data_IF_800482165795
#
_entry.id   IF_800482165795
#
_cell.length_a   1.000
_cell.length_b   1.000
_cell.length_c   1.000
_cell.angle_alpha   90.00
_cell.angle_beta   90.00
_cell.angle_gamma   90.00
#
_symmetry.space_group_name_H-M   'P 1'
#
loop_
_entity.id
_entity.type
_entity.pdbx_description
1 polymer ?
#
# COMPACT_ATOMS: atom_id res chain seq x y z
N UNK A 1 0.47 11.91 12.87
CA UNK A 1 1.29 11.67 12.13
C UNK A 1 1.21 10.19 11.48
N UNK A 2 1.36 9.07 12.20
CA UNK A 2 1.90 8.10 12.68
C UNK A 2 0.39 7.00 12.12
N UNK A 3 -0.62 7.45 13.21
CA UNK A 3 -2.07 6.82 12.71
C UNK A 3 -2.33 7.05 11.02
N UNK A 4 -2.45 7.98 10.73
CA UNK A 4 -2.98 8.11 8.97
C UNK A 4 -1.86 7.59 8.32
N UNK A 5 -0.88 7.43 8.11
CA UNK A 5 -0.06 6.63 7.07
C UNK A 5 -0.44 4.94 7.61
N UNK A 6 -0.56 4.69 8.76
CA UNK A 6 -0.83 3.07 9.47
C UNK A 6 -2.12 3.18 8.12
N UNK A 7 -3.22 3.98 8.42
CA UNK A 7 -4.66 3.74 8.32
C UNK A 7 -4.84 3.40 6.19
N UNK A 8 -3.36 4.67 6.34
CA UNK A 8 -3.16 4.80 4.19
C UNK A 8 -2.77 3.51 3.71
N UNK A 9 -1.64 2.92 4.60
CA UNK A 9 -1.15 1.37 4.06
C UNK A 9 -2.22 0.19 4.47
N UNK A 10 -3.26 0.47 5.22
CA UNK A 10 -4.61 -0.86 5.30
C UNK A 10 -5.41 -0.28 4.09
N UNK A 11 -5.94 0.66 3.95
CA UNK A 11 -6.65 1.22 2.96
C UNK A 11 -6.04 0.77 1.74
N UNK A 12 -4.64 0.58 1.44
CA UNK A 12 -3.91 0.25 -0.26
C UNK A 12 -4.60 -0.98 -0.21
N UNK A 13 -4.32 -1.70 1.11
CA UNK A 13 -4.43 -3.39 1.01
C UNK A 13 -6.03 -4.35 1.46
N UNK A 14 -6.87 -3.00 1.70
CA UNK A 14 -8.21 -3.68 2.48
C UNK A 14 -9.44 -2.63 1.73
N UNK A 15 -9.02 -1.77 0.80
CA UNK A 15 -10.19 -1.01 0.52
C UNK A 15 -10.91 -2.00 -0.40
N UNK A 16 -10.71 -3.11 -0.91
CA UNK A 16 -11.58 -3.61 -1.46
C UNK A 16 -12.82 -4.00 -0.57
N UNK A 17 -12.88 -4.28 0.59
CA UNK A 17 -13.60 -4.91 1.69
C UNK A 17 -14.56 -3.72 1.96
N UNK A 18 -14.45 -2.53 1.49
CA UNK A 18 -15.18 -1.21 1.81
C UNK A 18 -16.40 -0.78 1.16
N UNK A 19 -17.55 -0.50 1.56
CA UNK A 19 -18.33 -0.29 0.33
C UNK A 19 -18.09 0.71 -0.67
N UNK A 20 -18.53 1.29 -1.48
CA UNK A 20 -17.84 2.83 -2.47
C UNK A 20 -18.33 4.06 -1.49
N UNK A 21 -19.52 4.53 -0.55
CA UNK A 21 -19.68 5.30 -0.31
C UNK A 21 -18.57 5.50 0.76
N UNK A 22 -18.28 3.91 1.61
CA UNK A 22 -17.23 4.31 2.83
C UNK A 22 -15.72 4.88 2.09
N UNK A 23 -15.44 4.25 0.47
CA UNK A 23 -14.38 4.85 0.05
C UNK A 23 -14.31 6.33 0.10
N UNK A 24 -15.25 6.36 -0.90
CA UNK A 24 -15.35 8.27 -0.99
C UNK A 24 -15.59 8.83 0.11
N UNK A 25 -15.89 8.69 0.93
CA UNK A 25 -15.61 9.26 2.36
C UNK A 25 -14.35 9.49 2.91
N UNK A 26 -13.86 8.27 2.99
CA UNK A 26 -12.37 7.85 3.25
C UNK A 26 -11.12 8.68 2.52
N UNK A 27 -11.35 8.58 1.20
CA UNK A 27 -10.85 9.59 -0.22
C UNK A 27 -10.67 11.00 0.24
N UNK A 28 -11.73 11.30 -0.12
CA UNK A 28 -11.98 12.77 0.39
C UNK A 28 -11.92 13.59 1.47
N UNK A 29 -11.40 12.83 3.16
CA UNK A 29 -11.11 13.26 4.09
C UNK A 29 -9.88 13.12 3.83
N UNK A 30 -9.10 12.00 3.97
CA UNK A 30 -7.54 11.25 3.69
C UNK A 30 -6.72 11.62 2.30
N UNK A 31 -6.89 12.00 1.60
CA UNK A 31 -6.50 12.41 0.05
C UNK A 31 -6.57 13.77 -0.39
N UNK A 32 -7.78 14.27 -0.32
CA UNK A 32 -8.21 15.37 -0.40
C UNK A 32 -8.25 16.39 0.73
N UNK A 33 -7.57 15.98 1.61
CA UNK A 33 -7.33 16.59 2.85
C UNK A 33 -9.16 17.39 3.20
N UNK A 34 -10.25 17.33 2.83
CA UNK A 34 -11.68 18.20 3.18
C UNK A 34 -11.73 17.87 4.49
N UNK A 35 -11.99 18.73 5.32
CA UNK A 35 -12.86 18.76 6.11
C UNK A 35 -14.46 17.77 6.30
N UNK A 36 -14.82 17.30 7.79
CA UNK A 36 -16.06 16.52 7.70
C UNK A 36 -17.40 17.19 7.17
N UNK A 37 -17.32 18.22 7.52
CA UNK A 37 -18.47 19.34 6.35
C UNK A 37 -18.51 19.70 4.95
N UNK A 38 -16.68 19.87 4.23
CA UNK A 38 -16.60 19.52 3.21
C UNK A 38 -17.51 18.51 1.99
N UNK A 39 -16.83 17.50 3.30
CA UNK A 39 -17.12 15.74 2.45
C UNK A 39 -18.60 16.17 2.56
N UNK A 40 -19.41 16.39 3.48
CA UNK A 40 -20.81 16.26 3.67
C UNK A 40 -21.83 17.00 2.27
N UNK A 41 -21.23 18.25 2.12
CA UNK A 41 -21.68 18.68 1.32
C UNK A 41 -21.54 18.16 -0.39
N UNK A 42 -20.02 18.06 -0.37
CA UNK A 42 -19.66 17.35 -1.54
C UNK A 42 -20.65 15.82 -1.75
N UNK A 43 -20.98 15.36 -0.48
CA UNK A 43 -21.50 13.86 -0.53
C UNK A 43 -23.20 14.02 -0.53
N UNK A 44 -23.99 15.25 -0.38
CA UNK A 44 -24.69 15.76 -0.33
C UNK A 44 -25.40 14.65 1.39
N UNK A 45 -24.61 14.45 2.03
CA UNK A 45 -24.91 14.09 3.27
C UNK A 45 -25.17 14.27 4.38
N UNK A 46 -25.57 14.17 5.86
CA UNK A 46 -25.05 14.82 7.14
C UNK A 46 -23.75 14.99 7.52
N UNK A 47 -23.05 15.76 8.45
CA UNK A 47 -21.50 15.57 8.76
C UNK A 47 -21.67 14.60 9.91
N UNK A 48 -22.68 14.05 10.49
CA UNK A 48 -22.25 13.15 11.26
C UNK A 48 -22.67 11.89 10.37
N UNK A 49 -23.24 11.58 9.34
CA UNK A 49 -23.01 10.58 8.41
C UNK A 49 -21.67 10.04 7.75
N UNK A 50 -21.30 11.13 7.73
CA UNK A 50 -19.47 11.01 6.99
C UNK A 50 -18.70 10.72 8.76
N UNK A 51 -18.80 11.39 9.74
CA UNK A 51 -18.12 11.14 10.48
C UNK A 51 -18.44 9.17 10.73
N UNK A 52 -19.42 9.02 10.90
CA UNK A 52 -19.90 7.34 11.20
C UNK A 52 -19.55 6.63 9.94
N UNK A 53 -19.68 6.92 8.71
CA UNK A 53 -19.18 6.50 7.72
C UNK A 53 -17.60 6.18 7.93
N UNK A 54 -16.73 7.45 8.22
CA UNK A 54 -14.88 7.46 8.66
C UNK A 54 -14.88 6.44 9.54
N UNK A 55 -15.23 6.56 10.24
CA UNK A 55 -15.45 5.46 11.72
C UNK A 55 -15.56 4.48 11.41
N UNK A 56 -16.43 3.90 11.18
CA UNK A 56 -16.64 2.36 10.63
C UNK A 56 -15.51 1.60 9.43
N UNK A 57 -15.47 2.58 8.72
CA UNK A 57 -14.00 2.55 7.28
C UNK A 57 -13.09 1.89 8.29
N UNK A 58 -12.07 3.44 9.47
CA UNK A 58 -11.10 2.74 10.05
C UNK A 58 -11.38 1.61 11.12
N UNK A 59 -12.48 1.59 11.69
CA UNK A 59 -12.52 0.22 12.05
C UNK A 59 -12.49 -1.02 11.38
N UNK A 60 -13.17 -1.05 10.36
CA UNK A 60 -13.16 -2.33 9.35
C UNK A 60 -11.78 -2.44 9.28
N UNK A 61 -10.66 -1.60 8.40
CA UNK A 61 -9.71 -2.03 7.90
C UNK A 61 -8.90 -2.45 9.25
N UNK A 62 -8.75 -1.99 10.53
CA UNK A 62 -7.89 -2.10 11.57
C UNK A 62 -8.09 -3.57 11.81
N UNK A 63 -9.69 -3.98 11.87
CA UNK A 63 -10.23 -5.43 12.34
C UNK A 63 -9.55 -6.47 11.52
N UNK A 64 -10.10 -5.90 10.10
CA UNK A 64 -9.15 -6.78 9.03
C UNK A 64 -7.66 -6.99 8.98
N UNK A 65 -6.92 -5.98 9.69
CA UNK A 65 -5.47 -6.47 9.75
C UNK A 65 -5.13 -7.64 10.74
N UNK A 66 -6.14 -7.00 11.61
CA UNK A 66 -5.82 -7.77 13.45
C UNK A 66 -6.54 -9.39 13.03
N UNK A 67 -7.08 -9.76 11.97
CA UNK A 67 -7.37 -10.82 11.48
C UNK A 67 -6.57 -11.85 10.62
N UNK A 68 -6.30 -10.68 9.72
CA UNK A 68 -5.50 -11.40 8.38
C UNK A 68 -4.33 -10.97 8.77
N UNK A 69 -3.82 -10.18 9.26
CA UNK A 69 -2.78 -9.98 8.89
C UNK A 69 -1.37 -9.69 7.50
N UNK A 70 -2.14 -9.19 6.96
CA UNK A 70 -1.47 -9.29 5.43
C UNK A 70 -0.39 -7.94 5.79
N UNK A 71 -0.41 -7.36 6.47
CA UNK A 71 1.11 -5.95 6.42
C UNK A 71 1.69 -6.32 6.94
N UNK A 72 1.68 -6.99 8.33
CA UNK A 72 2.32 -7.26 8.93
C UNK A 72 3.02 -8.63 8.25
N UNK A 73 2.67 -9.66 7.99
CA UNK A 73 3.44 -10.57 6.82
C UNK A 73 4.01 -10.15 5.71
N UNK A 74 3.63 -8.98 5.02
CA UNK A 74 4.15 -8.21 4.03
C UNK A 74 5.75 -8.02 4.36
N UNK A 75 5.37 -7.24 5.79
CA UNK A 75 6.68 -6.69 6.23
C UNK A 75 7.95 -7.98 6.99
N UNK A 76 7.23 -8.82 7.02
CA UNK A 76 8.57 -10.06 7.73
C UNK A 76 8.87 -10.54 6.18
N UNK A 77 7.90 -10.63 5.02
CA UNK A 77 8.38 -11.13 3.85
C UNK A 77 9.67 -9.94 3.51
N UNK A 78 9.62 -9.09 2.98
CA UNK A 78 10.18 -7.92 2.74
C UNK A 78 11.74 -8.34 3.58
N UNK A 79 11.64 -8.07 4.33
CA UNK A 79 12.81 -8.92 5.55
C UNK A 79 13.60 -9.61 5.46
N UNK A 80 12.84 -10.95 5.20
CA UNK A 80 13.52 -12.15 4.31
C UNK A 80 14.04 -12.31 3.16
N UNK A 81 13.49 -11.62 2.21
CA UNK A 81 14.01 -10.87 0.97
C UNK A 81 15.02 -9.97 0.95
N UNK A 82 15.22 -9.25 1.88
CA UNK A 82 16.57 -8.45 2.38
C UNK A 82 17.69 -9.08 2.60
N UNK A 83 17.41 -10.05 3.20
CA UNK A 83 18.70 -11.31 3.83
C UNK A 83 18.81 -11.91 2.73
N UNK A 84 18.19 -12.71 1.86
CA UNK A 84 18.19 -13.23 0.71
C UNK A 84 18.86 -12.22 -0.33
N UNK A 85 18.87 -10.94 -0.58
CA UNK A 85 19.56 -10.20 -1.64
C UNK A 85 21.28 -10.50 -1.07
N UNK A 86 21.29 -10.30 0.02
CA UNK A 86 22.31 -9.78 0.50
C UNK A 86 23.09 -11.07 0.69
N UNK A 87 22.61 -12.15 1.07
CA UNK A 87 23.40 -13.18 0.65
C UNK A 87 23.98 -13.65 -0.46
N UNK A 88 22.57 -13.77 -0.96
CA UNK A 88 22.89 -14.24 -2.42
C UNK A 88 23.97 -12.89 -3.60
N UNK A 89 24.12 -11.59 -3.35
CA UNK A 89 25.23 -10.57 -3.64
C UNK A 89 26.57 -10.82 -3.07
N UNK A 90 26.59 -11.77 -1.66
CA UNK A 90 27.71 -11.62 -1.25
C UNK A 90 28.61 -13.32 -1.69
N UNK A 91 27.67 -14.28 -1.60
CA UNK A 91 27.88 -15.58 -2.83
C UNK A 91 28.12 -14.96 -4.02
N UNK A 92 27.65 -14.41 -5.30
CA UNK A 92 28.10 -13.74 -6.27
C UNK A 92 29.18 -13.17 -5.94
N UNK A 93 29.59 -12.70 -5.77
CA UNK A 93 30.98 -11.82 -5.43
C UNK A 93 32.04 -12.84 -4.72
N UNK A 94 31.74 -13.70 -4.35
CA UNK A 94 32.88 -15.01 -3.83
C UNK A 94 33.19 -15.96 -4.99
N UNK A 95 31.78 -16.01 -5.73
CA UNK A 95 31.89 -16.71 -7.07
C UNK A 95 32.42 -16.11 -8.51
N UNK A 96 32.83 -14.84 -8.41
CA UNK A 96 33.37 -14.03 -9.40
C UNK A 96 32.45 -13.68 -10.60
N UNK A 97 31.55 -12.59 -10.98
CA UNK A 97 30.94 -11.82 -11.60
C UNK A 97 31.57 -12.43 -12.88
N UNK A 98 30.06 -12.87 -13.30
CA UNK A 98 29.98 -13.37 -15.01
C UNK A 98 30.99 -14.84 -14.93
N UNK A 99 31.48 -15.53 -14.09
CA UNK A 99 31.79 -16.60 -14.20
C UNK A 99 31.00 -17.75 -14.02
N UNK A 100 30.85 -18.66 -14.66
CA UNK A 100 30.16 -20.46 -14.74
C UNK A 100 29.46 -20.52 -13.40
N UNK A 101 30.08 -20.40 -12.60
CA UNK A 101 29.35 -20.54 -10.88
C UNK A 101 28.63 -18.88 -10.49
N UNK A 102 29.09 -17.72 -10.85
CA UNK A 102 28.67 -16.58 -10.48
C UNK A 102 27.12 -16.21 -11.59
N UNK A 103 27.22 -17.05 -12.74
CA UNK A 103 26.11 -16.57 -13.62
C UNK A 103 24.53 -16.90 -13.03
N UNK A 104 24.31 -18.42 -11.89
CA UNK A 104 22.91 -18.98 -11.73
C UNK A 104 22.55 -17.76 -10.33
N UNK A 105 23.60 -17.32 -9.32
CA UNK A 105 23.82 -16.64 -8.37
C UNK A 105 23.08 -15.73 -8.84
N UNK A 106 23.29 -14.71 -9.66
CA UNK A 106 23.24 -13.31 -10.26
C UNK A 106 21.69 -13.55 -11.41
N UNK A 107 21.52 -14.65 -11.71
CA UNK A 107 19.87 -14.93 -12.12
C UNK A 107 18.78 -15.30 -10.80
N UNK A 108 19.24 -16.13 -9.91
CA UNK A 108 18.31 -15.86 -8.41
C UNK A 108 18.41 -14.14 -7.98
N UNK A 109 19.49 -13.40 -8.14
CA UNK A 109 19.36 -12.67 -7.44
C UNK A 109 17.98 -11.59 -8.36
N UNK A 110 18.21 -11.74 -9.37
CA UNK A 110 17.19 -10.88 -10.19
C UNK A 110 15.97 -11.12 -10.08
N UNK A 111 15.28 -12.87 -10.05
CA UNK A 111 14.21 -13.20 -9.11
C UNK A 111 13.56 -12.90 -7.99
N UNK A 112 14.90 -12.66 -6.80
CA UNK A 112 14.19 -12.08 -5.52
C UNK A 112 14.15 -10.30 -5.45
N UNK A 113 15.22 -9.39 -6.60
CA UNK A 113 14.28 -8.57 -6.39
C UNK A 113 13.08 -8.22 -7.56
N UNK A 114 12.67 -9.17 -8.41
CA UNK A 114 11.66 -9.48 -9.14
C UNK A 114 10.16 -9.67 -8.12
N UNK A 115 10.38 -10.48 -7.41
CA UNK A 115 9.38 -10.80 -6.32
C UNK A 115 9.37 -9.61 -5.28
N UNK A 116 10.42 -8.88 -4.68
CA UNK A 116 10.14 -7.67 -3.86
C UNK A 116 9.61 -6.62 -4.69
N UNK A 117 9.93 -6.52 -5.82
CA UNK A 117 9.00 -5.22 -6.18
C UNK A 117 7.87 -5.65 -6.64
N UNK A 118 7.29 -6.88 -7.09
CA UNK A 118 5.74 -7.30 -6.97
C UNK A 118 5.51 -6.99 -5.64
N UNK A 119 6.20 -7.36 -4.27
CA UNK A 119 5.53 -7.57 -2.81
C UNK A 119 5.63 -6.27 -2.53
N UNK A 120 6.36 -5.51 -2.88
CA UNK A 120 6.04 -3.47 -2.99
C UNK A 120 4.92 -3.01 -3.19
N UNK A 121 4.76 -2.94 -4.42
CA UNK A 121 3.70 -2.58 -5.36
C UNK A 121 2.35 -2.90 -4.61
N UNK A 122 1.87 -4.19 -4.21
CA UNK A 122 1.19 -4.27 -3.65
C UNK A 122 -0.19 -4.84 -4.49
N UNK A 123 -1.70 -4.81 -4.04
CA UNK A 123 -2.73 -5.59 -5.08
C UNK A 123 -2.71 -4.01 -5.77
N UNK A 124 -3.00 -4.43 -7.58
CA UNK A 124 -3.23 -3.24 -7.84
C UNK A 124 -4.56 -2.81 -7.32
N UNK A 125 -4.72 -1.48 -7.56
CA UNK A 125 -5.91 -0.99 -7.22
C UNK A 125 -7.37 -1.34 -8.20
N UNK A 126 -8.50 -1.97 -7.42
CA UNK A 126 -9.73 -2.19 -8.39
C UNK A 126 -9.80 -0.75 -9.02
N UNK A 127 -9.85 -1.30 -10.58
CA UNK A 127 -10.59 -0.16 -11.11
C UNK A 127 -9.37 0.63 -12.16
N UNK A 128 -8.10 0.37 -11.47
CA UNK A 128 -6.70 1.25 -12.07
C UNK A 128 -6.57 0.60 -13.79
N UNK A 129 -7.56 1.89 -14.55
CA UNK A 129 -6.93 1.48 -15.91
C UNK A 129 -5.64 2.04 -16.53
N UNK A 130 -4.86 0.84 -17.34
CA UNK A 130 -3.34 0.79 -17.68
C UNK A 130 -3.32 2.30 -18.47
N UNK A 131 -2.64 3.17 -17.52
CA UNK A 131 -2.13 4.47 -17.93
C UNK A 131 -2.46 5.49 -17.28
N UNK A 132 -3.21 5.53 -16.25
CA UNK A 132 -3.33 6.87 -15.51
C UNK A 132 -2.43 7.07 -14.22
N UNK A 133 -1.01 7.03 -14.42
CA UNK A 133 0.31 7.50 -14.09
C UNK A 133 -0.16 9.27 -14.11
N UNK A 134 -0.92 9.69 -12.57
CA UNK A 134 -0.77 11.27 -12.40
C UNK A 134 -1.69 11.38 -10.83
N UNK A 135 -0.93 10.67 -9.95
CA UNK A 135 -1.74 11.11 -8.75
C UNK A 135 -1.32 12.60 -8.28
N UNK A 136 -2.61 13.61 -8.67
CA UNK A 136 -1.90 14.93 -8.51
C UNK A 136 -1.95 15.10 -6.57
N UNK A 137 -1.01 15.76 -6.84
CA UNK A 137 0.08 16.04 -5.85
C UNK A 137 -1.08 17.21 -5.27
N UNK A 138 -0.99 18.17 -3.90
CA UNK A 138 -1.92 18.60 -2.97
C UNK A 138 -1.78 19.95 -3.74
N UNK A 139 -2.51 20.71 -4.52
CA UNK A 139 -2.84 22.27 -5.01
C UNK A 139 -2.85 22.64 -3.37
N UNK A 140 -1.84 24.09 -3.76
CA UNK A 140 -1.74 25.10 -1.83
C UNK A 140 -3.06 25.52 -2.06
N UNK A 141 -3.58 25.06 -0.67
CA UNK A 141 -4.87 25.74 0.24
C UNK A 141 -4.40 27.74 -0.03
N UNK A 142 -5.33 27.96 -0.70
CA UNK A 142 -5.52 29.69 -0.61
C UNK A 142 -5.69 29.85 1.13
#
# INVERSE_FOLDING_TARGET
>A
MERTLRLHRLYDLYRGLLTPRQQDVFELYHWQDLSLGEVAEHLGISRQAVHDLLRRSEALLEETEGALGLGVWRERAAGHLDRLEAALGAAAAAAGAGGPAGRPLEEALAIVRALRRELEAGPAPPGAKPGGAERPGPAPAR
#
